data_IF_083893376939
#
_entry.id   IF_083893376939
#
_cell.length_a   1.000
_cell.length_b   1.000
_cell.length_c   1.000
_cell.angle_alpha   90.00
_cell.angle_beta   90.00
_cell.angle_gamma   90.00
#
_symmetry.space_group_name_H-M   'P 1'
#
loop_
_entity.id
_entity.type
_entity.pdbx_description
1 polymer ?
#
# COMPACT_ATOMS: atom_id res chain seq x y z
N UNK A 1 -14.45 -2.61 24.78
CA UNK A 1 -14.93 -2.23 23.02
C UNK A 1 -14.47 -3.04 22.16
N UNK A 2 -16.08 -3.20 21.26
CA UNK A 2 -15.11 -4.48 20.11
C UNK A 2 -14.01 -3.54 19.59
N UNK A 3 -13.27 -4.64 18.84
CA UNK A 3 -11.57 -4.11 18.10
C UNK A 3 -12.21 -3.82 16.63
N UNK A 4 -12.64 -2.41 16.25
CA UNK A 4 -12.75 -2.02 15.03
C UNK A 4 -11.40 -2.10 14.40
N UNK A 5 -10.81 -3.32 14.01
CA UNK A 5 -9.44 -2.87 13.12
C UNK A 5 -9.63 -3.25 11.72
N UNK A 6 -9.50 -2.15 10.36
CA UNK A 6 -9.49 -2.25 8.80
C UNK A 6 -9.91 -3.48 8.52
N UNK A 7 -10.70 -4.48 8.34
CA UNK A 7 -10.80 -5.68 7.67
C UNK A 7 -11.03 -6.83 8.96
N UNK A 8 -11.45 -6.28 9.99
CA UNK A 8 -12.13 -6.73 10.64
C UNK A 8 -13.58 -7.64 10.03
N UNK A 9 -14.03 -8.67 9.98
CA UNK A 9 -15.58 -9.19 9.14
C UNK A 9 -16.36 -8.45 9.93
N UNK A 10 -16.78 -7.85 11.17
CA UNK A 10 -17.13 -7.15 11.85
C UNK A 10 -17.30 -5.32 11.44
N UNK A 11 -16.36 -4.76 11.14
CA UNK A 11 -16.43 -4.01 10.50
C UNK A 11 -16.73 -3.50 9.05
N UNK A 12 -18.15 -2.97 8.94
CA UNK A 12 -18.65 -2.76 7.53
C UNK A 12 -18.54 -1.43 7.08
N UNK A 13 -17.20 -0.99 6.28
CA UNK A 13 -16.99 -0.14 5.43
C UNK A 13 -16.74 -0.12 4.22
N UNK A 14 -18.18 0.25 3.48
CA UNK A 14 -18.35 -0.09 2.31
C UNK A 14 -17.40 0.64 1.30
N UNK A 15 -16.28 -0.11 0.65
CA UNK A 15 -15.53 1.06 -0.22
C UNK A 15 -16.59 1.40 -1.77
N UNK A 16 -15.98 2.20 -2.27
CA UNK A 16 -17.09 2.78 -3.04
C UNK A 16 -16.14 2.90 -4.76
N UNK A 17 -14.86 3.73 -4.17
CA UNK A 17 -13.29 3.61 -5.41
C UNK A 17 -12.34 3.57 -4.68
N UNK A 18 -11.17 3.19 -5.35
CA UNK A 18 -10.00 3.15 -4.83
C UNK A 18 -9.30 3.52 -5.87
N UNK A 19 -7.70 4.22 -5.54
CA UNK A 19 -6.55 4.72 -6.54
C UNK A 19 -5.51 4.54 -5.91
N UNK A 20 -4.32 3.84 -5.68
CA UNK A 20 -2.98 3.89 -5.66
C UNK A 20 -1.83 4.27 -6.73
N UNK A 21 -1.06 5.87 -6.40
CA UNK A 21 -0.43 6.15 -7.09
C UNK A 21 1.14 5.53 -6.43
N UNK A 22 2.38 5.05 -7.37
CA UNK A 22 3.50 4.98 -6.83
C UNK A 22 4.52 5.93 -7.58
N UNK A 23 5.44 6.57 -7.07
CA UNK A 23 6.45 7.53 -7.51
C UNK A 23 7.66 6.92 -7.15
N UNK A 24 8.31 6.53 -8.09
CA UNK A 24 9.82 6.55 -7.64
C UNK A 24 10.89 7.56 -7.92
N UNK A 25 11.46 7.52 -7.29
CA UNK A 25 12.36 8.36 -7.31
C UNK A 25 13.72 8.22 -7.42
N UNK A 26 15.12 8.82 -8.95
CA UNK A 26 16.21 8.08 -8.43
C UNK A 26 17.17 8.18 -7.83
N UNK A 27 17.32 8.65 -6.59
CA UNK A 27 17.86 9.36 -5.56
C UNK A 27 19.10 8.55 -5.41
N UNK A 28 19.94 7.19 -5.97
CA UNK A 28 20.71 6.95 -6.28
C UNK A 28 21.89 7.50 -7.09
N UNK A 29 21.24 7.78 -7.77
CA UNK A 29 21.35 8.41 -9.27
C UNK A 29 21.94 9.78 -9.10
N UNK A 30 21.31 10.40 -7.87
CA UNK A 30 21.41 11.80 -7.33
C UNK A 30 22.32 11.92 -6.30
N UNK A 31 23.39 10.98 -6.11
CA UNK A 31 24.41 10.84 -4.94
C UNK A 31 24.05 10.25 -3.93
N UNK A 32 22.58 9.77 -3.35
CA UNK A 32 22.56 8.97 -2.38
C UNK A 32 22.92 7.75 -2.34
N UNK A 33 22.53 6.59 -1.74
CA UNK A 33 22.79 4.98 -1.31
C UNK A 33 21.39 4.37 -1.78
N UNK A 34 20.32 4.82 -1.93
CA UNK A 34 19.02 4.25 -1.94
C UNK A 34 17.50 4.99 -2.99
N UNK A 35 17.81 4.52 -3.30
CA UNK A 35 15.86 4.84 -3.70
C UNK A 35 14.72 5.17 -3.29
N UNK A 36 13.99 6.32 -3.96
CA UNK A 36 12.96 5.92 -2.30
C UNK A 36 11.61 5.94 -3.35
N UNK A 37 10.32 5.38 -2.59
CA UNK A 37 9.06 5.64 -3.96
C UNK A 37 7.86 6.25 -2.56
N UNK A 38 7.48 7.07 -2.83
CA UNK A 38 6.03 7.76 -2.40
C UNK A 38 4.95 6.96 -3.23
N UNK A 39 4.05 6.26 -2.22
CA UNK A 39 2.85 5.68 -2.27
C UNK A 39 1.71 6.41 -1.81
N UNK A 40 0.91 6.82 -2.40
CA UNK A 40 -0.01 7.72 -2.34
C UNK A 40 -1.44 6.38 -2.24
N UNK A 41 -2.32 6.52 -1.75
CA UNK A 41 -4.08 5.79 -1.68
C UNK A 41 -4.80 6.49 -1.29
N UNK A 42 -5.73 6.67 -2.36
CA UNK A 42 -7.17 7.07 -2.24
C UNK A 42 -8.28 6.44 -1.94
N UNK A 43 -8.77 6.57 -1.47
CA UNK A 43 -10.49 5.42 -1.78
C UNK A 43 -11.47 6.12 -1.00
N UNK A 44 -13.22 6.00 -1.22
CA UNK A 44 -13.83 6.31 -0.64
C UNK A 44 -14.61 5.13 0.01
N UNK A 45 -15.53 5.84 1.64
CA UNK A 45 -15.70 4.71 2.38
C UNK A 45 -17.18 5.37 1.97
N UNK A 46 -18.80 4.56 2.15
CA UNK A 46 -19.75 4.93 2.64
C UNK A 46 -19.40 3.77 4.08
N UNK A 47 -19.47 5.04 5.13
CA UNK A 47 -19.66 4.72 6.76
C UNK A 47 -21.29 4.84 7.56
N UNK A 48 -21.38 3.45 7.92
CA UNK A 48 -23.15 3.41 8.48
C UNK A 48 -23.25 4.66 9.50
N UNK A 49 -22.16 4.98 10.35
CA UNK A 49 -22.01 5.86 11.49
C UNK A 49 -20.60 6.04 12.15
N UNK A 50 -20.78 6.61 12.66
CA UNK A 50 -20.06 7.67 13.42
C UNK A 50 -18.51 6.37 14.16
N UNK A 51 -17.60 6.25 13.77
CA UNK A 51 -16.63 5.12 13.92
C UNK A 51 -14.89 5.56 14.31
N UNK A 52 -14.07 4.64 15.32
CA UNK A 52 -12.84 4.91 15.08
C UNK A 52 -12.36 3.66 14.33
N UNK A 53 -11.44 4.14 13.70
CA UNK A 53 -11.03 3.17 12.71
C UNK A 53 -9.44 2.47 12.94
N UNK A 54 -8.95 1.53 13.18
CA UNK A 54 -7.45 1.59 13.03
C UNK A 54 -6.98 0.63 11.82
N UNK A 55 -5.99 1.77 10.67
CA UNK A 55 -5.53 1.12 9.72
C UNK A 55 -4.06 0.72 10.36
N UNK A 56 -4.20 -0.70 9.94
CA UNK A 56 -2.65 -1.16 9.84
C UNK A 56 -2.21 -1.13 8.23
N UNK A 57 -0.60 -0.54 8.13
CA UNK A 57 0.03 -0.34 6.93
C UNK A 57 1.35 -1.79 6.61
N UNK A 58 0.90 -2.72 6.23
CA UNK A 58 1.62 -3.77 6.44
C UNK A 58 2.86 -4.01 5.25
N UNK A 59 3.53 -2.87 5.35
CA UNK A 59 5.17 -2.71 4.06
C UNK A 59 5.95 -3.51 4.55
N UNK A 60 6.66 -4.09 3.43
CA UNK A 60 8.21 -4.58 3.66
C UNK A 60 9.25 -4.68 3.64
N UNK A 61 9.48 -3.29 4.42
CA UNK A 61 10.13 -2.13 4.41
C UNK A 61 10.14 -2.13 6.46
N UNK A 62 11.13 -1.46 6.99
CA UNK A 62 10.95 -0.86 8.00
C UNK A 62 11.54 0.35 7.91
N UNK A 63 12.23 1.00 6.73
CA UNK A 63 12.64 2.05 6.45
C UNK A 63 11.48 3.06 5.19
N UNK A 64 10.05 3.14 6.49
CA UNK A 64 9.19 4.50 6.01
C UNK A 64 8.79 5.21 6.36
N UNK A 65 8.04 5.90 5.93
CA UNK A 65 7.17 7.26 6.61
C UNK A 65 5.88 7.09 6.16
N UNK A 66 4.71 7.04 6.98
CA UNK A 66 3.10 7.39 6.77
C UNK A 66 2.32 8.38 7.74
N UNK A 67 1.34 8.81 6.71
CA UNK A 67 0.18 9.23 7.16
C UNK A 67 -1.24 9.01 6.45
N UNK A 68 -2.47 9.05 7.63
CA UNK A 68 -3.69 8.73 7.03
C UNK A 68 -4.71 9.53 7.59
N UNK A 69 -5.28 10.52 6.62
CA UNK A 69 -6.08 11.25 6.51
C UNK A 69 -7.39 11.15 6.31
N UNK A 70 -8.79 11.79 6.50
CA UNK A 70 -9.92 11.92 5.92
C UNK A 70 -9.51 13.40 5.10
N UNK A 71 -9.93 13.63 3.67
CA UNK A 71 -9.76 14.47 2.83
C UNK A 71 -11.13 14.76 2.42
N UNK A 72 -11.73 14.62 2.64
CA UNK A 72 -13.27 15.01 1.80
C UNK A 72 -14.58 13.45 3.00
N UNK A 73 -15.39 14.83 3.52
CA UNK A 73 -16.29 14.14 4.73
C UNK A 73 -18.05 15.31 4.54
N UNK A 74 -17.78 16.03 3.29
CA UNK A 74 -18.96 17.08 3.26
C UNK A 74 -18.54 17.78 3.82
N UNK A 75 -19.20 19.15 3.79
CA UNK A 75 -18.65 20.66 4.20
C UNK A 75 -18.76 20.51 6.20
N UNK A 76 -19.83 20.03 7.15
CA UNK A 76 -19.70 20.15 8.35
C UNK A 76 -18.95 19.42 8.80
N UNK A 77 -18.29 18.29 8.36
CA UNK A 77 -17.35 17.41 8.70
C UNK A 77 -16.58 17.37 8.13
N UNK A 78 -15.80 18.72 7.61
CA UNK A 78 -14.46 18.47 6.90
C UNK A 78 -13.66 19.12 7.93
N UNK A 79 -13.01 18.83 8.53
CA UNK A 79 -12.00 18.95 9.09
C UNK A 79 -10.47 17.73 9.24
N UNK A 80 -9.03 18.33 8.31
CA UNK A 80 -8.28 17.96 8.42
C UNK A 80 -7.87 16.88 9.77
N UNK A 81 -8.04 15.43 9.60
CA UNK A 81 -8.18 14.85 11.28
C UNK A 81 -6.81 13.84 10.39
N UNK A 82 -5.14 14.47 10.52
CA UNK A 82 -4.11 13.65 10.42
C UNK A 82 -3.80 12.91 11.74
N UNK A 83 -3.90 11.54 10.90
CA UNK A 83 -3.34 10.47 11.75
C UNK A 83 -1.86 10.40 11.77
N UNK A 84 -1.03 10.67 12.57
CA UNK A 84 0.50 9.76 12.49
C UNK A 84 0.24 8.64 12.91
N UNK A 85 0.89 7.17 12.26
CA UNK A 85 0.79 5.95 12.40
C UNK A 85 2.50 5.62 12.78
N UNK A 86 2.31 4.54 13.96
CA UNK A 86 2.95 4.18 15.07
C UNK A 86 3.20 2.98 14.78
N UNK A 87 4.72 2.49 15.37
CA UNK A 87 4.88 1.17 15.34
C UNK A 87 3.59 0.16 15.90
N UNK A 88 3.35 -1.11 16.17
CA UNK A 88 1.75 -1.86 16.12
C UNK A 88 2.34 -2.05 18.00
N UNK A 89 1.27 -1.59 18.79
CA UNK A 89 1.50 -2.19 20.57
C UNK A 89 0.15 -2.92 20.74
N UNK A 90 0.10 -3.79 22.11
CA UNK A 90 -0.45 -4.58 22.23
C UNK A 90 -0.78 -6.07 21.53
N UNK A 91 -1.92 -6.16 21.31
CA UNK A 91 -2.59 -7.65 20.82
C UNK A 91 -2.01 -8.01 19.39
N UNK A 92 -1.27 -8.53 19.24
CA UNK A 92 -0.43 -8.58 17.72
C UNK A 92 -1.68 -9.78 16.52
N UNK A 93 -2.49 -10.57 16.93
CA UNK A 93 -3.55 -11.23 16.24
C UNK A 93 -4.20 -10.70 15.21
N UNK A 94 -4.30 -9.15 15.63
CA UNK A 94 -5.07 -8.32 14.79
C UNK A 94 -4.35 -8.39 13.42
N UNK A 95 -3.32 -8.68 13.18
CA UNK A 95 -2.09 -8.60 12.04
C UNK A 95 -2.12 -9.38 11.29
N UNK A 96 -2.90 -10.70 11.47
CA UNK A 96 -2.68 -11.85 11.01
C UNK A 96 -3.74 -11.69 10.01
N UNK A 97 -4.52 -11.43 9.57
CA UNK A 97 -5.47 -10.88 7.94
C UNK A 97 -4.58 -10.18 7.08
N UNK A 98 -3.91 -9.61 7.48
CA UNK A 98 -2.97 -8.69 6.63
C UNK A 98 -1.84 -9.32 6.19
N UNK A 99 -1.78 -10.39 7.10
CA UNK A 99 -0.03 -11.30 6.88
C UNK A 99 -0.67 -11.80 5.49
N UNK A 100 -1.58 -13.06 5.63
CA UNK A 100 -2.29 -13.70 4.75
C UNK A 100 -2.08 -12.76 3.26
N UNK A 101 -2.95 -11.52 3.26
CA UNK A 101 -3.28 -10.70 1.91
C UNK A 101 -1.44 -10.13 1.62
N UNK A 102 -0.84 -9.97 2.16
CA UNK A 102 0.55 -9.69 1.71
C UNK A 102 1.37 -11.12 1.46
N UNK A 103 0.54 -12.16 1.08
CA UNK A 103 1.44 -13.29 0.70
C UNK A 103 2.03 -14.54 1.62
N UNK A 104 2.08 -14.16 3.23
CA UNK A 104 2.78 -14.79 3.92
C UNK A 104 1.58 -15.82 4.13
N UNK A 105 2.14 -17.00 4.53
CA UNK A 105 2.37 -17.94 4.67
C UNK A 105 1.71 -18.23 6.38
N UNK A 106 0.72 -19.24 6.88
CA UNK A 106 0.50 -19.39 8.38
C UNK A 106 1.28 -19.79 8.98
N UNK A 107 1.99 -20.49 9.04
CA UNK A 107 3.17 -21.50 9.16
C UNK A 107 4.64 -20.21 9.20
N UNK A 108 4.49 -19.26 8.58
CA UNK A 108 5.59 -18.19 9.25
C UNK A 108 5.16 -17.32 10.24
N UNK A 109 4.14 -17.34 10.62
CA UNK A 109 3.79 -16.52 11.92
C UNK A 109 2.89 -17.21 12.84
N UNK A 110 3.08 -18.43 13.08
CA UNK A 110 2.11 -19.14 13.87
C UNK A 110 2.84 -19.10 15.73
N UNK A 111 4.00 -18.31 15.87
CA UNK A 111 4.26 -18.14 17.36
C UNK A 111 4.08 -16.25 17.42
N UNK A 112 4.38 -16.34 18.90
CA UNK A 112 3.95 -14.92 18.78
C UNK A 112 5.39 -13.90 18.31
N UNK A 113 6.60 -14.62 18.31
CA UNK A 113 7.99 -14.27 18.68
C UNK A 113 7.81 -14.28 16.95
N UNK A 114 7.62 -14.39 15.92
CA UNK A 114 7.73 -14.67 14.45
C UNK A 114 6.56 -13.06 14.00
N UNK A 115 5.60 -13.27 14.86
CA UNK A 115 4.22 -12.23 14.62
C UNK A 115 5.22 -10.59 15.54
N UNK A 116 5.81 -10.69 16.46
CA UNK A 116 6.48 -9.62 17.17
C UNK A 116 7.62 -9.29 16.07
N UNK A 117 8.27 -10.12 15.71
CA UNK A 117 9.10 -9.63 14.53
C UNK A 117 8.83 -9.38 13.48
N UNK A 118 7.18 -9.60 12.38
CA UNK A 118 6.90 -9.16 11.63
C UNK A 118 6.92 -7.74 12.36
N UNK A 119 5.76 -7.45 12.97
CA UNK A 119 4.57 -6.48 13.41
C UNK A 119 6.01 -5.16 13.32
N UNK A 120 7.28 -5.31 13.74
CA UNK A 120 8.38 -4.32 13.59
C UNK A 120 7.95 -3.11 11.94
N UNK A 121 7.94 -4.22 11.22
CA UNK A 121 7.94 -3.83 9.94
C UNK A 121 6.45 -2.70 9.65
N UNK A 122 5.29 -3.01 10.46
CA UNK A 122 3.89 -2.42 10.12
C UNK A 122 3.98 -1.19 10.78
N UNK A 123 2.85 -0.27 10.29
CA UNK A 123 2.61 0.86 11.44
C UNK A 123 0.77 0.73 10.84
N UNK A 124 0.55 1.30 12.59
CA UNK A 124 -1.06 1.21 12.44
C UNK A 124 -1.26 2.81 13.13
N UNK A 125 -2.56 3.31 12.95
CA UNK A 125 -2.88 4.37 13.08
C UNK A 125 -4.59 4.46 12.82
N UNK A 126 -4.96 5.44 14.44
CA UNK A 126 -6.88 5.05 14.35
C UNK A 126 -7.07 6.55 13.70
N UNK A 127 -7.86 6.23 12.83
CA UNK A 127 -8.93 7.53 11.88
C UNK A 127 -9.90 7.47 12.56
N UNK A 128 -10.86 8.51 13.18
CA UNK A 128 -12.14 8.97 13.40
C UNK A 128 -12.63 8.92 12.14
N UNK A 129 -13.59 8.21 11.49
CA UNK A 129 -14.62 8.47 10.11
C UNK A 129 -15.69 9.17 10.52
N UNK A 130 -16.20 10.19 10.03
CA UNK A 130 -17.62 10.36 10.74
C UNK A 130 -18.82 9.29 9.91
N UNK A 131 -19.72 9.57 9.93
CA UNK A 131 -21.43 9.12 9.21
C UNK A 131 -21.29 10.05 8.12
N UNK A 132 -21.59 8.42 6.67
CA UNK A 132 -21.64 9.05 5.28
C UNK A 132 -20.37 8.72 4.46
N UNK A 133 -20.46 9.37 3.71
CA UNK A 133 -19.80 9.27 2.65
C UNK A 133 -18.26 9.88 2.84
N UNK A 134 -17.17 8.90 2.91
CA UNK A 134 -15.76 9.58 3.43
C UNK A 134 -14.76 9.44 2.07
N UNK A 135 -14.00 10.63 2.02
CA UNK A 135 -12.98 10.29 1.25
C UNK A 135 -10.97 10.21 2.43
N UNK A 136 -10.40 8.72 2.17
CA UNK A 136 -9.38 8.68 3.02
C UNK A 136 -8.12 8.83 2.23
N UNK A 137 -7.25 9.58 2.66
CA UNK A 137 -5.72 8.93 2.15
C UNK A 137 -5.00 8.63 2.91
N UNK A 138 -3.92 7.71 2.09
CA UNK A 138 -2.95 7.17 2.61
C UNK A 138 -2.20 7.41 2.48
N UNK A 139 -0.74 8.13 2.60
CA UNK A 139 0.40 8.72 1.85
C UNK A 139 1.60 8.21 3.04
N UNK A 140 2.63 7.13 2.28
CA UNK A 140 3.67 7.13 2.65
C UNK A 140 4.58 7.07 1.56
N UNK A 141 6.44 7.26 2.20
CA UNK A 141 7.45 7.34 1.90
C UNK A 141 8.42 6.61 2.20
N UNK A 142 9.02 5.09 1.27
CA UNK A 142 9.77 4.50 1.32
C UNK A 142 10.83 4.21 0.77
N UNK A 143 12.11 3.94 1.60
CA UNK A 143 13.48 3.36 1.03
C UNK A 143 13.35 2.02 0.55
N UNK A 144 14.21 2.31 -0.67
CA UNK A 144 14.13 0.96 -1.22
C UNK A 144 16.08 0.89 -1.70
N UNK A 145 16.44 -0.10 -0.98
CA UNK A 145 17.72 -0.10 -0.68
C UNK A 145 18.17 -1.38 -1.88
N UNK A 146 19.74 -0.78 -2.48
CA UNK A 146 20.15 -1.63 -3.65
C UNK A 146 20.72 -2.67 -3.25
N UNK A 147 20.42 -3.65 -3.87
CA UNK A 147 20.56 -5.44 -3.98
C UNK A 147 21.67 -4.76 -4.62
N UNK A 148 22.93 -5.84 -4.68
CA UNK A 148 24.07 -5.96 -6.00
C UNK A 148 23.74 -7.84 -6.05
N UNK A 149 23.13 -7.83 -7.48
CA UNK A 149 23.16 -9.13 -7.98
C UNK A 149 24.75 -9.78 -8.02
N UNK A 150 24.47 -11.52 -8.02
CA UNK A 150 25.68 -12.26 -8.30
C UNK A 150 26.75 -11.79 -9.23
N UNK A 151 25.49 -11.34 -10.69
CA UNK A 151 26.48 -10.75 -11.60
C UNK A 151 27.38 -9.18 -10.94
N UNK A 152 26.98 -9.11 -10.11
CA UNK A 152 27.72 -7.42 -10.20
C UNK A 152 26.38 -6.22 -10.80
N UNK A 153 25.51 -6.08 -10.44
CA UNK A 153 24.75 -5.65 -11.48
C UNK A 153 23.71 -5.11 -10.25
N UNK A 154 23.55 -3.74 -10.07
CA UNK A 154 22.47 -2.95 -9.09
C UNK A 154 21.21 -3.43 -9.06
N UNK A 155 20.79 -3.45 -8.40
CA UNK A 155 19.41 -3.63 -8.90
C UNK A 155 18.29 -3.00 -7.55
N UNK A 156 17.02 -2.88 -7.57
CA UNK A 156 16.73 -1.82 -6.80
C UNK A 156 15.09 -2.46 -6.89
N UNK A 157 14.70 -3.33 -5.58
CA UNK A 157 13.38 -4.22 -5.91
C UNK A 157 12.33 -3.74 -4.77
N UNK A 158 11.30 -3.35 -5.09
CA UNK A 158 10.52 -2.68 -3.55
C UNK A 158 8.34 -3.04 -3.91
N UNK A 159 7.73 -3.62 -3.28
CA UNK A 159 6.38 -3.69 -3.29
C UNK A 159 5.12 -3.00 -3.18
N UNK A 160 4.94 -2.25 -4.05
CA UNK A 160 3.58 -1.60 -3.78
C UNK A 160 2.39 -2.25 -3.64
N UNK A 161 2.08 -2.08 -2.46
CA UNK A 161 1.06 -2.46 -2.17
C UNK A 161 -0.42 -1.37 -2.63
N UNK A 162 -1.12 -2.17 -2.59
CA UNK A 162 -2.23 -1.42 -2.19
C UNK A 162 -2.91 -1.36 -0.81
N UNK A 163 -2.67 -0.57 -0.26
CA UNK A 163 -3.49 -0.42 1.35
C UNK A 163 -4.63 -1.58 1.03
N UNK A 164 -4.86 -2.42 1.93
CA UNK A 164 -5.20 -3.47 1.87
C UNK A 164 -6.98 -3.05 2.45
N UNK A 165 -7.88 -2.08 2.09
CA UNK A 165 -8.99 -2.03 2.73
C UNK A 165 -10.29 -3.09 2.14
N UNK A 166 -9.29 -3.80 1.21
CA UNK A 166 -10.54 -4.97 0.58
C UNK A 166 -10.36 -6.61 1.38
N UNK A 167 -10.82 -6.22 2.70
CA UNK A 167 -10.76 -7.24 3.68
C UNK A 167 -12.36 -8.04 3.44
N UNK A 168 -12.98 -8.06 2.65
CA UNK A 168 -14.15 -8.20 2.26
C UNK A 168 -15.19 -7.66 2.78
N UNK A 169 -15.21 -6.39 2.54
CA UNK A 169 -16.49 -5.34 2.58
C UNK A 169 -17.65 -5.73 2.14
N UNK A 170 -18.22 -5.10 3.15
CA UNK A 170 -19.97 -5.87 2.27
C UNK A 170 -20.14 -4.70 1.34
N UNK A 171 -20.75 -5.41 0.06
CA UNK A 171 -21.58 -4.34 -1.45
C UNK A 171 -20.40 -4.93 -2.26
N UNK A 172 -18.93 -6.08 -2.15
CA UNK A 172 -18.61 -6.35 -3.04
C UNK A 172 -17.24 -6.02 -3.86
N UNK A 173 -16.31 -6.69 -4.43
CA UNK A 173 -15.49 -6.18 -4.86
C UNK A 173 -15.24 -4.93 -5.83
N UNK A 174 -14.65 -4.22 -4.88
CA UNK A 174 -14.55 -2.61 -6.14
C UNK A 174 -13.30 -2.41 -6.65
N UNK A 175 -12.65 -2.38 -7.81
CA UNK A 175 -11.96 -2.31 -8.80
C UNK A 175 -11.13 -1.05 -8.43
N UNK A 176 -9.44 -1.74 -8.01
CA UNK A 176 -8.41 -0.90 -7.81
C UNK A 176 -7.82 -0.75 -8.88
N UNK A 177 -7.15 0.62 -9.02
CA UNK A 177 -6.70 1.79 -10.23
C UNK A 177 -5.04 1.67 -9.10
N UNK A 178 -4.09 0.88 -10.34
CA UNK A 178 -3.13 1.41 -10.00
C UNK A 178 -2.10 2.13 -11.35
N UNK A 179 -1.51 3.58 -10.16
CA UNK A 179 -0.95 4.26 -11.45
C UNK A 179 0.59 4.00 -10.77
N UNK A 180 1.99 3.66 -11.58
CA UNK A 180 3.42 3.52 -10.79
C UNK A 180 4.12 4.63 -12.10
N UNK A 181 4.93 5.71 -11.13
CA UNK A 181 5.71 6.79 -12.15
C UNK A 181 7.26 5.98 -11.62
N UNK A 182 8.13 5.67 -12.83
CA UNK A 182 9.33 5.66 -12.67
C UNK A 182 10.25 7.20 -12.83
N UNK A 183 10.80 7.70 -12.31
CA UNK A 183 11.10 9.54 -12.16
C UNK A 183 12.43 9.27 -13.42
N UNK A 184 12.44 10.38 -14.69
CA UNK A 184 13.85 10.07 -14.95
C UNK A 184 14.34 11.16 -15.47
N UNK A 185 15.21 11.51 -16.29
CA UNK A 185 15.61 12.99 -17.00
C UNK A 185 16.86 12.15 -18.44
N UNK A 186 17.29 13.05 -19.25
CA UNK A 186 17.71 12.75 -20.32
C UNK A 186 18.86 11.71 -19.79
N UNK A 187 19.74 11.60 -18.56
CA UNK A 187 20.76 11.14 -18.31
C UNK A 187 20.48 9.57 -17.07
N UNK A 188 19.56 10.15 -16.40
CA UNK A 188 18.87 8.78 -15.37
C UNK A 188 17.41 8.46 -15.94
N UNK A 189 17.93 7.21 -16.20
CA UNK A 189 16.45 6.42 -16.37
C UNK A 189 16.32 4.85 -16.51
N UNK A 190 15.30 4.62 -15.65
CA UNK A 190 15.18 3.38 -15.01
C UNK A 190 14.79 1.85 -16.40
N UNK A 191 16.20 1.35 -16.17
CA UNK A 191 15.98 0.08 -17.54
C UNK A 191 15.60 -1.34 -16.60
N UNK A 192 15.05 -1.84 -17.65
CA UNK A 192 14.56 -3.75 -17.36
C UNK A 192 13.48 -3.71 -15.93
N UNK A 193 13.00 -2.73 -15.99
CA UNK A 193 11.36 -2.42 -14.84
C UNK A 193 10.65 -4.17 -15.10
N UNK A 194 10.99 -5.10 -14.58
CA UNK A 194 10.02 -6.12 -14.55
C UNK A 194 9.28 -6.11 -13.40
N UNK A 195 8.49 -6.31 -13.85
CA UNK A 195 6.67 -6.61 -12.17
C UNK A 195 6.52 -7.75 -12.18
N UNK A 196 6.33 -8.55 -10.97
CA UNK A 196 6.01 -9.40 -10.69
C UNK A 196 4.14 -9.16 -9.73
N UNK A 197 2.81 -9.34 -10.14
CA UNK A 197 2.31 -9.81 -9.82
C UNK A 197 1.60 -10.75 -8.44
N UNK A 198 1.32 -10.37 -7.44
CA UNK A 198 1.21 -11.49 -6.69
C UNK A 198 -0.54 -11.25 -6.50
N UNK A 199 -1.46 -12.20 -6.30
CA UNK A 199 -2.82 -12.12 -5.42
C UNK A 199 -2.50 -13.52 -4.47
N UNK A 200 -2.85 -12.53 -3.34
CA UNK A 200 -2.97 -13.87 -1.88
C UNK A 200 -4.01 -14.39 -1.78
N UNK A 201 -5.15 -14.03 -2.49
CA UNK A 201 -6.33 -15.22 -2.39
C UNK A 201 -6.51 -15.92 -3.51
N UNK A 202 -5.47 -16.12 -4.11
CA UNK A 202 -5.48 -17.02 -5.23
C UNK A 202 -6.05 -17.24 -6.17
N UNK A 203 -7.22 -15.94 -6.52
CA UNK A 203 -7.66 -15.22 -7.59
C UNK A 203 -6.55 -15.28 -8.47
N UNK A 204 -6.81 -15.29 -9.71
CA UNK A 204 -6.92 -14.44 -11.00
C UNK A 204 -5.72 -13.05 -10.79
N UNK A 205 -4.35 -13.22 -11.11
CA UNK A 205 -3.59 -11.82 -11.07
C UNK A 205 -3.63 -11.03 -12.41
N UNK A 206 -4.18 -11.46 -13.41
CA UNK A 206 -4.74 -10.67 -14.54
C UNK A 206 -5.67 -9.02 -14.29
N UNK A 207 -4.61 -7.98 -15.06
CA UNK A 207 -5.55 -6.99 -14.78
C UNK A 207 -6.67 -6.96 -15.67
N UNK A 208 -7.68 -5.93 -15.32
CA UNK A 208 -8.34 -5.97 -16.60
C UNK A 208 -8.56 -4.93 -17.39
N UNK A 209 -7.47 -4.33 -17.02
CA UNK A 209 -7.07 -2.89 -17.83
C UNK A 209 -5.64 -2.93 -17.69
N UNK A 210 -4.69 -2.87 -18.83
CA UNK A 210 -3.23 -2.85 -18.24
C UNK A 210 -2.63 -1.98 -19.90
N UNK A 211 -1.27 -0.82 -19.16
CA UNK A 211 -0.87 -0.24 -19.94
C UNK A 211 0.76 -0.34 -19.66
N UNK A 212 1.44 -0.89 -20.14
CA UNK A 212 2.90 -0.98 -19.25
C UNK A 212 4.00 0.21 -20.31
N UNK A 213 4.63 0.04 -19.69
CA UNK A 213 5.76 1.25 -20.07
C UNK A 213 5.34 2.26 -20.63
N UNK A 214 4.78 3.26 -20.63
CA UNK A 214 4.46 3.90 -21.38
C UNK A 214 5.47 5.80 -20.93
N UNK A 215 5.75 6.01 -22.11
CA UNK A 215 6.72 7.19 -21.82
C UNK A 215 5.74 8.48 -21.44
N UNK A 216 6.27 8.95 -20.49
CA UNK A 216 5.59 10.39 -20.42
C UNK A 216 6.25 11.55 -19.60
N UNK A 217 7.29 12.03 -21.26
CA UNK A 217 8.55 13.08 -20.98
C UNK A 217 9.45 12.01 -20.91
N UNK A 218 10.30 12.33 -19.84
CA UNK A 218 11.29 11.38 -19.32
C UNK A 218 10.80 10.22 -18.39
N UNK A 219 9.88 10.22 -17.84
CA UNK A 219 9.34 9.15 -16.98
C UNK A 219 8.84 8.24 -17.96
N UNK A 220 8.82 6.81 -16.75
CA UNK A 220 8.10 5.73 -17.25
C UNK A 220 6.87 5.45 -16.28
N UNK A 221 5.37 5.47 -17.17
CA UNK A 221 4.47 5.38 -16.62
C UNK A 221 3.73 3.89 -16.94
N UNK A 222 3.43 3.09 -15.78
CA UNK A 222 2.54 2.05 -16.23
C UNK A 222 1.03 2.05 -15.25
N UNK A 223 0.46 1.63 -15.84
CA UNK A 223 -1.06 1.83 -14.92
C UNK A 223 -1.94 0.00 -15.34
N UNK A 224 -2.76 0.11 -14.54
CA UNK A 224 -3.34 -1.49 -14.19
C UNK A 224 -4.61 -0.85 -13.35
N UNK A 225 -5.99 -1.62 -14.01
CA UNK A 225 -6.91 -2.05 -12.95
C UNK A 225 -7.34 -3.69 -12.94
N UNK A 226 -7.78 -3.57 -11.66
CA UNK A 226 -7.91 -5.07 -11.17
C UNK A 226 -9.42 -5.18 -10.39
N UNK A 227 -9.75 -6.06 -10.70
CA UNK A 227 -10.80 -6.44 -9.81
C UNK A 227 -10.73 -6.63 -8.73
N UNK A 228 -9.41 -7.13 -8.06
CA UNK A 228 -8.93 -7.21 -6.95
C UNK A 228 -7.80 -6.84 -5.94
N UNK A 229 -7.32 -6.43 -5.05
CA UNK A 229 -5.94 -5.68 -4.67
C UNK A 229 -5.12 -7.04 -4.86
N UNK A 230 -3.97 -6.68 -5.92
CA UNK A 230 -2.94 -7.11 -5.87
C UNK A 230 -1.89 -6.74 -4.84
N UNK A 231 -0.82 -7.54 -5.18
CA UNK A 231 1.01 -7.00 -4.75
C UNK A 231 1.47 -7.05 -5.78
N UNK A 232 1.86 -5.94 -6.13
CA UNK A 232 2.93 -5.30 -7.46
C UNK A 232 4.29 -5.56 -6.81
N UNK A 233 5.29 -6.41 -7.16
CA UNK A 233 6.87 -6.16 -6.92
C UNK A 233 7.27 -6.05 -8.44
N UNK A 234 8.03 -4.43 -8.11
CA UNK A 234 9.04 -4.28 -9.26
C UNK A 234 10.47 -4.30 -8.63
N UNK A 235 11.07 -4.71 -9.68
CA UNK A 235 12.77 -5.18 -9.91
C UNK A 235 13.37 -4.09 -10.95
N UNK A 236 13.74 -3.26 -11.00
CA UNK A 236 14.83 -2.38 -11.75
C UNK A 236 16.21 -1.87 -11.38
N UNK A 237 16.54 -1.49 -12.60
CA UNK A 237 18.15 -1.03 -12.55
C UNK A 237 18.20 0.16 -13.30
N UNK A 238 19.45 0.83 -13.22
CA UNK A 238 19.73 2.13 -14.22
C UNK A 238 20.90 1.31 -15.52
#
# INVERSE_FOLDING_TARGET
>A
MSKTTLGDSALNLQILKQHTTVVVEPTSQMGGTYDSAEITTVFTVNNDQECEVEFILPYSTVKFSASIAVISAGEQAYSERIAQVGRIKGDLSRIKPYLQKIGLSEDQYDTDKELKSIAKQFRAGKLKLPQGQVTIKIQLSAVIDEITGEDGVKRYSFKAYSPLPAFDMSGGRVPLTLTALFKGDENIKAQNIVYNVTNPFGDGTNPMTELVNQPIGEDITFFWKWQTDPVVEFTYNY
#
